data_IF_483531864201
#
_entry.id   IF_483531864201
#
_cell.length_a   1.000
_cell.length_b   1.000
_cell.length_c   1.000
_cell.angle_alpha   90.00
_cell.angle_beta   90.00
_cell.angle_gamma   90.00
#
_symmetry.space_group_name_H-M   'P 1'
#
loop_
_entity.id
_entity.type
_entity.pdbx_description
1 polymer ?
#
# COMPACT_ATOMS: atom_id res chain seq x y z
N UNK A 1 32.99 -0.28 -8.32
CA UNK A 1 32.81 0.83 -8.76
C UNK A 1 31.34 1.43 -7.76
N UNK A 2 31.53 2.07 -6.94
CA UNK A 2 30.50 3.05 -6.15
C UNK A 2 29.98 4.49 -6.78
N UNK A 3 28.85 4.76 -6.64
CA UNK A 3 28.32 5.62 -6.93
C UNK A 3 27.41 6.48 -5.25
N UNK A 4 27.84 7.49 -5.47
CA UNK A 4 27.39 8.38 -4.16
C UNK A 4 26.41 9.77 -4.80
N UNK A 5 25.36 9.83 -4.36
CA UNK A 5 24.87 11.22 -4.25
C UNK A 5 25.75 12.10 -3.09
N UNK A 6 26.56 13.27 -3.65
CA UNK A 6 26.94 14.10 -3.01
C UNK A 6 26.29 15.89 -3.39
N UNK A 7 25.35 15.46 -3.58
CA UNK A 7 24.21 17.15 -3.54
C UNK A 7 24.54 17.72 -2.84
N UNK A 8 23.94 17.46 -1.61
CA UNK A 8 24.25 18.36 -0.24
C UNK A 8 25.54 18.52 -0.04
N UNK A 9 26.35 19.44 1.05
CA UNK A 9 27.64 19.19 1.41
C UNK A 9 27.83 18.68 2.43
N UNK A 10 29.17 17.34 2.32
CA UNK A 10 29.33 16.36 3.81
C UNK A 10 28.49 15.59 3.97
N UNK A 11 26.94 15.01 3.09
CA UNK A 11 26.23 14.16 2.91
C UNK A 11 26.48 13.08 1.57
N UNK A 12 27.02 12.00 2.13
CA UNK A 12 26.91 10.76 0.88
C UNK A 12 26.11 9.67 0.97
N UNK A 13 25.03 9.78 -0.07
CA UNK A 13 24.09 8.71 0.26
C UNK A 13 24.74 7.77 -1.03
N UNK A 14 24.31 6.21 -0.77
CA UNK A 14 24.80 5.14 -2.02
C UNK A 14 23.63 5.77 -3.18
N UNK A 15 23.93 5.76 -4.11
CA UNK A 15 22.94 5.82 -5.50
C UNK A 15 22.87 4.23 -5.60
N UNK A 16 21.44 4.04 -6.02
CA UNK A 16 20.80 2.45 -6.02
C UNK A 16 20.87 2.29 -8.04
N UNK A 17 20.90 0.94 -8.10
CA UNK A 17 20.68 0.44 -9.32
C UNK A 17 18.73 0.01 -9.67
N UNK A 18 18.22 0.19 -10.28
CA UNK A 18 16.65 -0.03 -10.80
C UNK A 18 17.10 -1.69 -10.89
N UNK A 19 17.91 -1.91 -11.40
CA UNK A 19 17.72 -3.54 -12.29
C UNK A 19 18.48 -4.21 -10.86
N UNK A 20 17.55 -5.11 -10.35
CA UNK A 20 17.65 -6.03 -9.18
C UNK A 20 19.38 -6.95 -9.32
N UNK A 21 19.97 -7.35 -8.10
CA UNK A 21 21.26 -7.48 -8.05
C UNK A 21 22.40 -6.94 -8.35
N UNK A 22 22.09 -5.63 -9.28
CA UNK A 22 23.32 -4.97 -10.13
C UNK A 22 23.78 -3.85 -8.84
N UNK A 23 23.28 -3.68 -7.67
CA UNK A 23 23.50 -3.36 -6.62
C UNK A 23 23.39 -3.48 -5.11
N UNK A 24 24.59 -3.57 -4.42
CA UNK A 24 24.71 -3.80 -2.88
C UNK A 24 23.86 -1.99 -2.23
N UNK A 25 23.83 -2.52 -0.81
CA UNK A 25 23.03 -1.42 0.11
C UNK A 25 24.08 -0.31 0.33
N UNK A 26 25.49 -0.28 0.20
CA UNK A 26 26.34 0.55 -0.11
C UNK A 26 26.76 1.11 -1.20
N UNK A 27 25.98 0.91 -2.41
CA UNK A 27 26.10 2.11 -3.79
C UNK A 27 26.80 1.37 -4.58
N UNK A 28 27.60 0.06 -3.89
CA UNK A 28 28.61 -0.94 -5.16
C UNK A 28 28.23 -1.30 -5.93
N UNK A 29 28.44 -1.23 -7.40
CA UNK A 29 27.70 -1.32 -8.67
C UNK A 29 28.25 -2.77 -8.99
N UNK A 30 27.61 -3.56 -9.07
CA UNK A 30 28.06 -5.16 -10.21
C UNK A 30 27.55 -5.63 -11.30
N UNK A 31 28.64 -5.02 -12.48
CA UNK A 31 28.31 -4.99 -13.92
C UNK A 31 28.86 -5.95 -14.96
N UNK A 32 28.04 -7.36 -14.60
CA UNK A 32 28.42 -7.80 -15.92
C UNK A 32 27.73 -7.86 -17.35
N UNK A 33 28.13 -8.00 -18.63
CA UNK A 33 27.80 -8.14 -19.63
C UNK A 33 27.89 -6.57 -20.34
N UNK A 34 28.17 -6.69 -22.09
CA UNK A 34 27.81 -5.49 -22.62
C UNK A 34 26.91 -5.41 -23.48
N UNK A 35 26.30 -4.19 -22.89
CA UNK A 35 24.87 -4.07 -23.89
C UNK A 35 24.99 -2.28 -24.25
N UNK A 36 24.47 -1.71 -25.13
CA UNK A 36 23.84 -0.76 -25.48
C UNK A 36 23.41 -0.34 -24.93
N UNK A 37 23.25 0.49 -23.92
CA UNK A 37 22.34 1.80 -23.40
C UNK A 37 22.94 3.07 -23.08
N UNK A 38 22.36 4.63 -23.33
CA UNK A 38 23.37 6.03 -23.47
C UNK A 38 24.09 5.57 -21.95
N UNK A 39 25.31 5.92 -21.97
CA UNK A 39 26.49 5.62 -21.37
C UNK A 39 27.15 6.93 -20.78
N UNK A 40 27.17 6.89 -19.20
CA UNK A 40 28.23 7.99 -19.42
C UNK A 40 29.59 7.42 -19.16
N UNK A 41 30.62 7.92 -19.86
CA UNK A 41 31.70 7.12 -19.88
C UNK A 41 32.79 7.61 -19.50
N UNK A 42 33.75 7.37 -18.38
CA UNK A 42 35.28 7.46 -17.79
C UNK A 42 36.39 7.59 -18.58
N UNK A 43 37.00 8.01 -18.44
CA UNK A 43 38.22 7.86 -19.12
C UNK A 43 39.34 7.89 -18.27
N UNK A 44 40.28 7.09 -18.73
CA UNK A 44 41.66 6.55 -17.79
C UNK A 44 43.00 6.61 -18.61
N UNK A 45 43.77 7.85 -18.87
CA UNK A 45 44.66 7.54 -19.66
C UNK A 45 44.52 7.16 -21.00
N UNK A 46 43.01 7.85 -21.63
CA UNK A 46 42.51 7.18 -23.09
C UNK A 46 41.32 5.61 -23.22
N UNK A 47 41.25 5.19 -21.92
CA UNK A 47 40.73 3.93 -21.57
C UNK A 47 39.20 4.26 -21.24
N UNK A 48 38.60 4.04 -21.62
CA UNK A 48 36.58 3.89 -21.13
C UNK A 48 36.57 2.99 -20.18
N UNK A 49 37.27 3.44 -19.03
CA UNK A 49 37.22 1.89 -17.69
C UNK A 49 35.74 1.67 -17.24
N UNK A 50 34.79 2.45 -17.02
CA UNK A 50 33.69 1.84 -16.86
C UNK A 50 32.56 3.05 -18.04
N UNK A 51 31.30 2.36 -17.41
CA UNK A 51 30.14 2.48 -18.33
C UNK A 51 29.11 2.66 -18.08
N UNK A 52 28.21 3.37 -17.20
CA UNK A 52 27.07 3.40 -16.57
C UNK A 52 26.01 3.66 -17.14
N UNK A 53 24.75 2.89 -17.02
CA UNK A 53 23.43 3.20 -17.57
C UNK A 53 22.90 4.31 -16.87
N UNK A 54 22.54 5.63 -17.42
CA UNK A 54 21.88 6.48 -16.24
C UNK A 54 20.49 6.01 -16.35
N UNK A 55 19.64 5.36 -17.08
CA UNK A 55 18.15 4.91 -16.67
C UNK A 55 18.18 3.88 -15.45
N UNK A 56 19.24 3.41 -15.26
CA UNK A 56 19.30 2.07 -13.99
C UNK A 56 19.47 3.07 -12.72
N UNK A 57 20.00 3.87 -12.98
CA UNK A 57 19.87 4.86 -11.40
C UNK A 57 18.89 4.82 -11.25
N UNK A 58 18.75 4.95 -10.03
CA UNK A 58 17.68 5.62 -8.77
C UNK A 58 18.58 6.29 -7.67
N UNK A 59 18.16 7.66 -7.68
CA UNK A 59 18.93 8.89 -6.36
C UNK A 59 17.93 8.32 -5.20
N UNK A 60 18.60 8.70 -3.85
CA UNK A 60 17.81 8.75 -3.05
C UNK A 60 16.99 10.02 -2.38
N UNK A 61 16.87 10.56 -3.78
CA UNK A 61 15.81 12.05 -3.51
C UNK A 61 15.96 12.92 -5.23
N UNK A 62 14.66 13.03 -5.32
CA UNK A 62 14.24 13.84 -7.03
C UNK A 62 14.99 15.02 -6.97
N UNK A 63 14.82 15.22 -8.14
CA UNK A 63 15.12 16.53 -9.18
C UNK A 63 16.75 16.70 -9.53
N UNK A 64 17.39 17.90 -9.46
CA UNK A 64 18.93 18.05 -9.81
C UNK A 64 19.93 17.26 -8.99
N UNK A 65 20.71 16.21 -9.00
CA UNK A 65 21.69 15.71 -8.16
C UNK A 65 23.05 15.92 -8.85
N UNK A 66 23.71 15.43 -7.68
CA UNK A 66 25.46 15.96 -7.94
C UNK A 66 25.62 14.73 -7.44
N UNK A 67 26.24 13.15 -8.68
CA UNK A 67 26.84 12.07 -8.11
C UNK A 67 28.34 11.68 -8.68
N UNK A 68 28.88 11.18 -7.44
CA UNK A 68 29.84 11.28 -7.32
C UNK A 68 30.28 9.99 -7.46
N UNK A 69 31.13 9.14 -8.71
CA UNK A 69 31.37 8.14 -9.01
C UNK A 69 32.99 7.75 -8.43
N UNK A 70 33.04 6.39 -7.89
CA UNK A 70 34.53 6.06 -7.55
C UNK A 70 35.27 4.45 -7.53
N UNK A 71 36.02 4.82 -8.67
CA UNK A 71 36.56 3.68 -9.29
C UNK A 71 37.41 3.38 -8.52
N UNK A 72 37.62 1.74 -8.00
CA UNK A 72 38.48 1.55 -7.31
C UNK A 72 39.41 0.23 -8.13
N UNK A 73 40.56 0.02 -8.19
CA UNK A 73 41.39 -1.46 -8.55
C UNK A 73 42.09 -1.66 -7.27
N UNK A 74 41.56 -2.73 -6.99
CA UNK A 74 42.42 -3.36 -5.63
C UNK A 74 42.10 -4.98 -6.18
N UNK A 75 43.14 -5.63 -5.38
CA UNK A 75 43.13 -7.41 -5.48
C UNK A 75 42.42 -7.65 -5.02
N UNK A 76 41.35 -8.97 -5.23
CA UNK A 76 40.68 -9.66 -4.73
C UNK A 76 41.01 -10.15 -3.69
N UNK A 77 42.13 -10.66 -3.34
CA UNK A 77 43.05 -11.58 -2.57
C UNK A 77 43.00 -10.99 -1.10
N UNK A 78 43.80 -9.63 -0.83
CA UNK A 78 43.81 -9.27 -0.27
C UNK A 78 43.09 -7.27 0.27
N UNK A 79 42.42 -7.02 -0.86
CA UNK A 79 42.00 -5.67 -0.73
C UNK A 79 42.38 -4.73 -1.18
N UNK A 80 44.25 -5.07 -1.08
CA UNK A 80 45.23 -3.72 -1.36
C UNK A 80 44.56 -2.98 -2.86
N UNK A 81 44.43 -1.77 -2.66
CA UNK A 81 43.72 -0.66 -3.70
C UNK A 81 45.26 -0.33 -4.15
N UNK A 82 45.49 -0.72 -5.79
CA UNK A 82 46.38 -0.07 -6.63
C UNK A 82 46.12 1.21 -7.17
N UNK A 83 44.80 1.76 -7.20
CA UNK A 83 44.59 2.55 -7.96
C UNK A 83 42.98 3.21 -7.71
N UNK A 84 43.03 4.30 -7.64
CA UNK A 84 41.57 5.06 -7.00
C UNK A 84 41.24 6.54 -7.92
N UNK A 85 40.34 6.54 -8.64
CA UNK A 85 39.59 7.78 -9.43
C UNK A 85 38.33 8.12 -9.15
N UNK A 86 38.09 9.55 -8.53
CA UNK A 86 37.01 10.24 -8.59
C UNK A 86 36.22 10.91 -9.53
N UNK A 87 35.21 10.70 -9.63
CA UNK A 87 34.66 11.72 -11.15
C UNK A 87 33.31 12.26 -10.36
N UNK A 88 32.63 13.50 -10.85
CA UNK A 88 31.13 13.85 -10.74
C UNK A 88 31.10 14.26 -11.78
N UNK A 89 29.62 14.11 -11.66
CA UNK A 89 28.80 14.97 -12.70
C UNK A 89 27.21 14.72 -12.74
N UNK A 90 26.43 15.38 -13.37
CA UNK A 90 25.04 15.79 -12.97
C UNK A 90 24.68 14.62 -13.43
N UNK A 91 23.20 14.88 -12.47
CA UNK A 91 22.21 13.72 -12.79
C UNK A 91 20.40 14.32 -12.68
N UNK A 92 19.54 14.26 -13.47
CA UNK A 92 17.89 14.81 -12.73
C UNK A 92 17.54 13.61 -12.68
N UNK A 93 17.08 13.65 -11.39
CA UNK A 93 15.76 12.41 -11.25
C UNK A 93 14.75 12.82 -11.37
N UNK A 94 13.45 12.38 -12.29
CA UNK A 94 12.24 13.01 -12.53
C UNK A 94 11.43 12.50 -12.11
N UNK A 95 11.75 11.15 -11.01
CA UNK A 95 11.16 10.36 -10.13
C UNK A 95 11.35 10.70 -8.60
N UNK A 96 10.37 10.08 -7.62
CA UNK A 96 10.44 10.40 -6.27
C UNK A 96 11.87 9.19 -6.36
N UNK A 97 12.97 9.80 -5.53
CA UNK A 97 14.11 8.74 -5.20
C UNK A 97 13.66 8.18 -3.46
N UNK A 98 14.63 6.88 -3.69
CA UNK A 98 14.13 5.84 -2.98
C UNK A 98 14.23 6.17 -1.57
N UNK A 99 14.96 7.26 -1.11
CA UNK A 99 14.61 7.77 0.47
C UNK A 99 13.50 8.84 0.92
N UNK A 100 13.08 9.47 -0.33
CA UNK A 100 11.53 10.13 -0.62
C UNK A 100 10.24 9.22 -0.76
N UNK A 101 10.34 8.42 -1.17
CA UNK A 101 9.45 7.09 -0.80
C UNK A 101 9.51 6.38 0.16
N UNK A 102 10.51 5.96 0.46
CA UNK A 102 10.35 5.43 2.49
C UNK A 102 9.84 6.79 3.09
N UNK A 103 10.17 7.34 3.07
CA UNK A 103 9.66 8.87 3.83
C UNK A 103 7.64 9.14 3.56
N UNK A 104 7.57 8.85 2.43
CA UNK A 104 6.30 8.80 1.95
C UNK A 104 5.58 7.70 2.30
N UNK A 105 5.95 6.26 2.33
CA UNK A 105 5.24 5.36 2.95
C UNK A 105 5.39 5.30 4.92
N UNK A 106 5.97 5.90 5.30
CA UNK A 106 6.32 5.93 7.08
C UNK A 106 5.23 6.76 7.09
N UNK A 107 4.79 8.17 6.60
CA UNK A 107 4.08 9.16 6.63
C UNK A 107 2.80 8.81 6.72
N UNK A 108 2.64 7.58 5.12
CA UNK A 108 1.17 7.13 5.33
C UNK A 108 1.08 5.50 6.13
N UNK A 109 1.77 5.02 6.51
CA UNK A 109 1.46 4.27 7.61
C UNK A 109 1.04 4.79 8.86
N UNK A 110 1.81 6.33 9.25
CA UNK A 110 0.90 6.84 10.13
C UNK A 110 0.03 7.60 9.67
N UNK A 111 -0.28 8.02 8.89
CA UNK A 111 -1.68 8.55 8.53
C UNK A 111 -3.13 7.77 8.57
N UNK A 112 -3.05 6.32 8.37
CA UNK A 112 -3.30 4.91 8.46
C UNK A 112 -4.02 4.76 9.88
N UNK A 113 -2.54 4.83 10.59
CA UNK A 113 -2.88 4.43 12.17
C UNK A 113 -3.90 5.79 12.79
N UNK A 114 -3.47 7.07 12.32
CA UNK A 114 -4.38 8.23 13.20
C UNK A 114 -5.99 7.75 12.02
N UNK A 115 -6.40 7.82 11.19
CA UNK A 115 -7.53 7.45 10.64
C UNK A 115 -7.84 6.08 11.87
N UNK A 116 -7.60 5.29 11.60
CA UNK A 116 -7.88 4.31 12.43
C UNK A 116 -8.35 4.67 14.06
N UNK A 117 -7.50 5.58 14.29
CA UNK A 117 -7.59 6.09 16.36
C UNK A 117 -8.79 7.23 16.15
N UNK A 118 -8.73 7.79 14.63
CA UNK A 118 -10.52 9.03 14.65
C UNK A 118 -11.57 7.99 14.67
N UNK A 119 -11.30 6.82 13.56
CA UNK A 119 -12.09 5.96 13.36
C UNK A 119 -13.19 5.28 15.40
N UNK A 120 -12.31 5.03 15.64
CA UNK A 120 -11.94 4.91 17.29
C UNK A 120 -12.77 5.84 18.37
N UNK A 121 -12.63 6.94 18.10
CA UNK A 121 -13.13 8.14 18.53
C UNK A 121 -14.80 8.15 18.44
N UNK A 122 -15.10 9.46 19.71
CA UNK A 122 -16.70 9.76 19.58
C UNK A 122 -17.50 10.05 18.89
N UNK A 123 -17.20 9.90 17.50
CA UNK A 123 -18.10 10.07 16.51
C UNK A 123 -18.74 11.61 16.04
N UNK A 124 -18.39 12.06 17.04
CA UNK A 124 -18.87 14.11 17.20
C UNK A 124 -18.00 14.71 16.13
N UNK A 125 -18.88 15.90 15.29
CA UNK A 125 -18.62 16.45 14.14
C UNK A 125 -17.04 16.49 13.92
N UNK A 126 -16.34 16.94 15.32
CA UNK A 126 -15.06 17.13 15.54
C UNK A 126 -14.02 15.75 14.50
N UNK A 127 -14.69 14.87 15.13
CA UNK A 127 -14.01 13.82 14.80
C UNK A 127 -14.14 13.58 13.27
N UNK A 128 -15.32 13.46 12.68
CA UNK A 128 -15.65 13.76 11.50
C UNK A 128 -14.74 14.23 10.27
N UNK A 129 -14.67 15.39 11.02
CA UNK A 129 -14.13 17.02 10.39
C UNK A 129 -12.46 16.46 9.90
N UNK A 130 -11.89 15.49 11.05
CA UNK A 130 -10.30 15.09 11.33
C UNK A 130 -10.54 13.97 10.08
N UNK A 131 -11.14 13.22 10.01
CA UNK A 131 -11.65 11.54 9.13
C UNK A 131 -11.27 12.23 7.48
N UNK A 132 -12.60 13.26 7.29
CA UNK A 132 -12.07 14.14 6.20
C UNK A 132 -10.75 14.23 5.83
N UNK A 133 -10.06 15.00 6.95
CA UNK A 133 -8.53 15.95 6.58
C UNK A 133 -7.65 14.59 6.31
N UNK A 134 -7.81 13.97 6.82
CA UNK A 134 -6.72 12.57 7.17
C UNK A 134 -6.74 11.96 5.56
N UNK A 135 -8.40 11.57 5.12
CA UNK A 135 -8.09 11.18 3.90
C UNK A 135 -7.83 12.25 3.38
N UNK A 136 -8.03 13.30 2.98
CA UNK A 136 -7.37 14.18 2.23
C UNK A 136 -5.77 14.09 1.93
N UNK A 137 -5.33 13.95 3.08
CA UNK A 137 -3.82 13.77 2.96
C UNK A 137 -3.05 12.21 2.65
N UNK A 138 -3.75 11.53 2.54
CA UNK A 138 -3.94 9.89 2.29
C UNK A 138 -4.07 10.50 0.91
N UNK A 139 -5.19 10.69 0.25
CA UNK A 139 -4.95 10.96 -1.28
C UNK A 139 -3.87 11.29 -1.49
N UNK A 140 -3.21 12.73 -1.04
CA UNK A 140 -2.27 13.48 -1.54
C UNK A 140 -0.96 12.94 -1.93
N UNK A 141 -0.69 11.62 -0.92
CA UNK A 141 0.70 11.15 -1.24
C UNK A 141 0.73 10.01 -2.08
N UNK A 142 -0.23 9.92 -3.38
CA UNK A 142 -0.17 9.35 -4.05
C UNK A 142 0.26 7.31 -4.35
N UNK A 143 -0.09 7.28 -3.22
CA UNK A 143 0.54 6.21 -3.26
C UNK A 143 -0.39 4.85 -3.17
N UNK A 144 0.16 4.01 -4.46
CA UNK A 144 -1.09 2.63 -4.75
C UNK A 144 -0.88 2.01 -3.54
N UNK A 145 -2.39 1.69 -3.40
CA UNK A 145 -2.62 0.85 -2.37
C UNK A 145 -3.21 1.36 -0.71
N UNK A 146 -2.65 2.38 -0.50
CA UNK A 146 -2.49 3.10 0.80
C UNK A 146 -4.06 3.00 1.10
N UNK A 147 -4.55 3.76 0.58
CA UNK A 147 -6.53 4.12 0.77
C UNK A 147 -7.05 2.57 1.41
N UNK A 148 -6.63 1.57 0.46
CA UNK A 148 -7.15 -0.22 0.65
C UNK A 148 -6.78 -0.29 2.26
N UNK A 149 -5.56 -0.11 2.42
CA UNK A 149 -4.64 -0.66 3.52
C UNK A 149 -5.32 0.50 4.49
N UNK A 150 -5.20 1.74 4.72
CA UNK A 150 -6.37 2.77 5.71
C UNK A 150 -7.02 2.30 5.74
N UNK A 151 -8.46 1.60 5.16
CA UNK A 151 -9.62 1.15 5.46
C UNK A 151 -9.50 -0.33 6.16
N UNK A 152 -8.44 -0.89 5.53
CA UNK A 152 -8.41 -2.44 6.11
C UNK A 152 -7.90 -2.19 7.52
N UNK A 153 -7.41 -1.29 8.20
CA UNK A 153 -6.69 -0.94 9.43
C UNK A 153 -8.06 -0.64 10.45
N UNK A 154 -9.00 0.59 9.56
CA UNK A 154 -10.08 0.56 10.20
C UNK A 154 -11.07 -0.67 10.56
N UNK A 155 -11.53 -1.75 9.41
CA UNK A 155 -12.09 -2.72 9.47
C UNK A 155 -11.39 -3.63 10.42
N UNK A 156 -10.41 -3.88 10.86
CA UNK A 156 -9.42 -4.67 11.50
C UNK A 156 -9.87 -4.32 12.74
N UNK A 157 -9.82 -2.87 13.42
CA UNK A 157 -10.01 -2.67 14.25
C UNK A 157 -11.58 -2.45 14.40
N UNK A 158 -12.52 -2.33 13.94
CA UNK A 158 -13.60 -2.85 13.91
C UNK A 158 -14.26 -4.21 14.37
N UNK A 159 -13.49 -5.37 13.52
CA UNK A 159 -14.03 -6.99 13.93
C UNK A 159 -13.12 -7.34 15.14
N UNK A 160 -12.36 -6.54 15.85
CA UNK A 160 -11.68 -6.62 17.29
C UNK A 160 -12.52 -6.32 18.18
N UNK A 161 -13.43 -5.43 18.01
CA UNK A 161 -14.66 -4.74 18.83
C UNK A 161 -15.43 -6.03 19.30
N UNK A 162 -15.91 -5.90 20.85
CA UNK A 162 -16.87 -7.38 20.96
C UNK A 162 -18.06 -6.72 20.46
N UNK A 163 -18.80 -5.80 20.31
CA UNK A 163 -20.19 -5.28 19.37
C UNK A 163 -19.19 -4.43 18.85
N UNK A 164 -19.96 -4.18 16.92
CA UNK A 164 -20.27 -3.27 16.25
C UNK A 164 -21.29 -2.26 16.09
N UNK A 165 -21.33 -1.18 16.46
CA UNK A 165 -22.72 -0.55 16.98
C UNK A 165 -22.93 0.31 15.44
N UNK A 166 -23.80 0.60 15.14
CA UNK A 166 -24.68 1.07 13.71
C UNK A 166 -24.16 2.43 13.46
N UNK A 167 -22.96 3.47 14.61
CA UNK A 167 -22.24 4.51 14.28
C UNK A 167 -21.07 4.09 13.65
N UNK A 168 -20.64 2.99 13.98
CA UNK A 168 -19.41 2.62 13.59
C UNK A 168 -19.52 2.03 11.97
N UNK A 169 -20.40 1.43 12.07
CA UNK A 169 -20.68 1.23 10.37
C UNK A 169 -20.89 2.19 9.88
N UNK A 170 -21.90 3.43 9.77
CA UNK A 170 -21.83 4.83 9.38
C UNK A 170 -20.46 5.61 9.14
N UNK A 171 -19.56 5.17 10.28
CA UNK A 171 -18.46 5.82 9.79
C UNK A 171 -17.53 5.00 8.58
N UNK A 172 -17.36 3.42 8.88
CA UNK A 172 -17.17 2.81 7.98
C UNK A 172 -17.19 3.04 6.48
N UNK A 173 -18.35 3.11 6.28
CA UNK A 173 -18.95 3.68 4.59
C UNK A 173 -18.78 4.81 4.59
N UNK A 174 -18.41 6.02 5.68
CA UNK A 174 -18.53 7.26 5.44
C UNK A 174 -16.79 7.45 4.77
N UNK A 175 -15.73 6.71 5.23
CA UNK A 175 -14.47 6.20 5.22
C UNK A 175 -13.71 6.21 3.90
N UNK A 176 -15.10 4.65 3.69
CA UNK A 176 -14.60 3.91 2.44
C UNK A 176 -14.96 4.81 0.90
N UNK A 177 -16.29 6.08 1.16
CA UNK A 177 -16.57 6.63 0.73
C UNK A 177 -15.43 7.71 0.36
N UNK A 178 -15.34 8.38 1.12
CA UNK A 178 -14.27 9.34 1.27
C UNK A 178 -12.45 8.86 0.27
N UNK A 179 -12.02 7.74 0.64
CA UNK A 179 -10.97 7.00 0.21
C UNK A 179 -11.32 6.75 -1.64
N UNK A 180 -12.82 6.88 -1.94
CA UNK A 180 -13.32 6.41 -2.81
C UNK A 180 -13.10 4.89 -3.22
N UNK A 181 -13.11 4.65 -2.44
CA UNK A 181 -12.74 2.40 -2.84
C UNK A 181 -13.86 1.64 -3.60
N UNK A 182 -13.63 1.07 -5.02
CA UNK A 182 -14.67 0.19 -5.28
C UNK A 182 -15.61 -0.30 -4.55
N UNK A 183 -16.67 -0.19 -4.76
CA UNK A 183 -18.06 -0.93 -3.84
C UNK A 183 -18.00 -2.63 -3.61
N UNK A 184 -17.33 -3.19 -4.79
CA UNK A 184 -16.71 -4.77 -4.82
C UNK A 184 -15.96 -4.83 -3.97
N UNK A 185 -15.00 -4.06 -3.67
CA UNK A 185 -13.36 -4.55 -3.05
C UNK A 185 -14.27 -3.98 -1.38
N UNK A 186 -15.05 -3.12 -1.26
CA UNK A 186 -15.41 -2.75 0.28
C UNK A 186 -16.15 -4.03 0.68
N UNK A 187 -16.90 -4.54 -0.36
CA UNK A 187 -18.07 -5.87 0.21
C UNK A 187 -16.80 -7.04 0.08
N UNK A 188 -16.10 -7.04 -0.62
CA UNK A 188 -15.29 -8.26 0.14
C UNK A 188 -14.26 -8.08 0.94
N UNK A 189 -14.01 -7.46 1.42
CA UNK A 189 -13.38 -6.80 2.76
C UNK A 189 -13.87 -6.92 4.06
N UNK A 190 -15.42 -6.40 3.89
CA UNK A 190 -16.45 -6.74 4.86
C UNK A 190 -16.54 -8.34 5.13
N UNK A 191 -16.93 -8.96 3.89
CA UNK A 191 -17.22 -9.96 4.63
C UNK A 191 -15.93 -11.05 4.67
N UNK A 192 -14.30 -10.31 4.81
CA UNK A 192 -13.62 -11.35 4.92
C UNK A 192 -13.29 -10.95 6.60
N UNK A 193 -13.58 -9.73 7.23
CA UNK A 193 -13.14 -9.31 8.11
C UNK A 193 -14.45 -8.94 9.43
N UNK A 194 -15.61 -8.44 8.44
CA UNK A 194 -16.79 -8.70 9.92
C UNK A 194 -17.63 -9.79 9.68
N UNK A 195 -17.69 -10.52 10.86
CA UNK A 195 -17.93 -11.73 11.23
C UNK A 195 -19.33 -11.27 11.84
N UNK A 196 -20.38 -12.19 11.46
CA UNK A 196 -21.83 -11.65 12.07
C UNK A 196 -21.90 -12.00 14.08
N UNK A 197 -21.06 -12.49 14.79
CA UNK A 197 -20.97 -12.25 15.78
C UNK A 197 -20.68 -11.32 16.24
N UNK A 198 -19.70 -10.04 15.70
CA UNK A 198 -19.62 -8.87 16.01
C UNK A 198 -20.65 -7.72 15.89
N UNK A 199 -21.59 -8.21 14.86
CA UNK A 199 -22.81 -7.50 14.35
C UNK A 199 -24.46 -7.76 14.76
N UNK A 200 -23.90 -8.24 16.27
CA UNK A 200 -25.25 -8.82 16.82
C UNK A 200 -26.24 -7.97 17.33
N UNK A 201 -26.36 -6.57 17.12
CA UNK A 201 -27.44 -5.54 17.45
C UNK A 201 -27.92 -4.61 16.27
N UNK A 202 -27.39 -5.62 14.94
CA UNK A 202 -28.32 -4.78 14.08
C UNK A 202 -29.29 -5.91 13.27
N UNK A 203 -30.33 -5.35 12.34
CA UNK A 203 -31.24 -6.09 11.82
C UNK A 203 -30.81 -7.22 10.85
N UNK A 204 -31.30 -8.03 10.62
CA UNK A 204 -31.12 -9.26 9.58
C UNK A 204 -30.43 -8.60 8.21
N UNK A 205 -30.98 -7.18 7.49
CA UNK A 205 -31.18 -6.69 6.50
C UNK A 205 -29.53 -5.97 5.99
N UNK A 206 -29.25 -4.98 7.69
CA UNK A 206 -28.09 -4.92 7.73
C UNK A 206 -26.65 -5.85 7.97
N UNK A 207 -27.14 -6.74 8.86
CA UNK A 207 -26.04 -7.85 8.55
C UNK A 207 -25.77 -8.24 7.50
N UNK A 208 -26.95 -8.39 6.68
CA UNK A 208 -26.45 -8.97 5.15
C UNK A 208 -25.61 -7.88 4.07
N UNK A 209 -25.46 -6.08 4.83
CA UNK A 209 -25.31 -4.98 3.99
C UNK A 209 -25.26 -5.06 3.18
N UNK A 210 -27.27 -5.45 2.83
CA UNK A 210 -27.95 -4.73 1.82
C UNK A 210 -28.36 -3.59 2.06
N UNK A 211 -28.71 -2.51 1.12
CA UNK A 211 -29.05 -1.20 0.82
C UNK A 211 -30.40 -1.00 1.90
N UNK A 212 -30.48 0.14 2.44
CA UNK A 212 -32.36 0.10 2.78
C UNK A 212 -32.87 0.67 1.59
N UNK A 213 -34.15 0.81 1.81
CA UNK A 213 -35.22 1.56 0.90
C UNK A 213 -35.50 0.48 -0.28
N UNK A 214 -35.14 -0.64 -0.04
CA UNK A 214 -35.12 -1.57 -1.25
C UNK A 214 -36.80 -1.69 -1.59
N UNK A 215 -37.01 -1.87 -2.44
CA UNK A 215 -38.65 -2.53 -3.06
C UNK A 215 -38.61 -4.06 -3.22
N UNK A 216 -39.49 -4.44 -3.04
CA UNK A 216 -39.69 -5.94 -2.71
C UNK A 216 -39.01 -6.72 -3.26
N UNK A 217 -38.87 -6.50 -4.85
CA UNK A 217 -38.56 -6.95 -6.15
C UNK A 217 -36.70 -6.99 -5.97
N UNK A 218 -36.06 -5.75 -5.80
CA UNK A 218 -34.90 -5.45 -5.57
C UNK A 218 -34.42 -6.47 -4.88
N UNK A 219 -35.17 -6.47 -3.64
CA UNK A 219 -34.44 -7.43 -2.37
C UNK A 219 -34.44 -8.58 -2.56
N UNK A 220 -35.56 -9.26 -2.61
CA UNK A 220 -35.58 -10.36 -3.73
C UNK A 220 -34.27 -10.98 -4.20
N UNK A 221 -34.01 -9.83 -5.69
CA UNK A 221 -32.79 -10.42 -6.15
C UNK A 221 -31.56 -10.21 -5.71
N UNK A 222 -31.78 -9.22 -4.76
CA UNK A 222 -29.86 -8.98 -3.81
C UNK A 222 -29.94 -10.28 -3.30
N UNK A 223 -31.21 -10.87 -2.11
CA UNK A 223 -31.20 -11.73 -1.60
C UNK A 223 -30.52 -13.12 -1.94
N UNK A 224 -31.28 -13.29 -3.58
CA UNK A 224 -30.46 -14.45 -4.59
C UNK A 224 -29.21 -14.39 -5.10
N UNK A 225 -28.63 -13.05 -5.01
CA UNK A 225 -27.50 -12.74 -5.28
C UNK A 225 -26.53 -13.55 -3.33
N UNK A 226 -26.76 -12.52 -2.55
CA UNK A 226 -26.44 -13.36 -1.58
C UNK A 226 -26.36 -14.71 -1.27
N UNK A 227 -27.43 -15.15 -1.36
CA UNK A 227 -27.92 -16.67 -1.16
C UNK A 227 -26.72 -17.83 -2.06
N UNK A 228 -26.27 -17.43 -3.56
CA UNK A 228 -25.72 -17.95 -4.13
C UNK A 228 -23.97 -18.08 -3.35
N UNK A 229 -23.62 -16.64 -3.35
CA UNK A 229 -22.78 -16.66 -2.87
C UNK A 229 -22.20 -17.30 -1.42
N UNK A 230 -23.47 -17.66 -0.19
CA UNK A 230 -23.10 -18.00 1.05
C UNK A 230 -23.23 -19.46 0.92
N UNK A 231 -24.10 -20.21 0.24
CA UNK A 231 -24.01 -21.72 -0.39
C UNK A 231 -23.03 -22.12 -0.83
N UNK A 232 -21.90 -21.68 -1.74
CA UNK A 232 -21.07 -21.74 -1.69
C UNK A 232 -19.62 -22.08 -0.56
N UNK A 233 -20.04 -21.58 0.38
CA UNK A 233 -19.33 -21.26 1.53
C UNK A 233 -19.83 -21.96 2.64
N UNK A 234 -20.91 -22.72 2.30
CA UNK A 234 -21.39 -24.05 3.89
C UNK A 234 -21.03 -24.91 3.30
N UNK A 235 -20.45 -25.52 2.41
CA UNK A 235 -19.36 -26.62 2.47
C UNK A 235 -17.89 -26.63 2.58
N UNK A 236 -17.43 -25.06 2.91
CA UNK A 236 -16.33 -25.14 3.39
C UNK A 236 -15.18 -25.61 4.00
N UNK A 237 -14.14 -26.70 3.87
CA UNK A 237 -13.21 -27.11 5.06
C UNK A 237 -13.02 -26.60 6.50
N UNK A 238 -13.11 -25.23 6.33
CA UNK A 238 -12.81 -24.46 7.60
C UNK A 238 -14.36 -24.39 8.37
N UNK A 239 -14.50 -24.83 9.55
CA UNK A 239 -15.09 -24.73 10.22
C UNK A 239 -16.35 -23.33 10.47
N UNK A 240 -15.38 -22.15 11.02
CA UNK A 240 -15.45 -21.26 11.20
C UNK A 240 -16.49 -20.53 9.76
N UNK A 241 -15.80 -20.80 8.79
CA UNK A 241 -16.47 -20.11 7.77
C UNK A 241 -17.81 -20.63 7.54
N UNK A 242 -17.80 -22.21 7.22
CA UNK A 242 -18.80 -23.01 7.25
C UNK A 242 -20.33 -22.53 8.14
N UNK A 243 -19.90 -22.13 9.46
CA UNK A 243 -20.84 -21.81 10.54
C UNK A 243 -21.21 -20.55 9.98
N UNK A 244 -20.78 -19.75 9.82
CA UNK A 244 -21.27 -17.95 9.38
C UNK A 244 -21.88 -18.50 7.93
N UNK A 245 -21.24 -19.05 6.99
CA UNK A 245 -22.53 -19.65 5.79
C UNK A 245 -23.51 -19.75 6.18
N UNK A 246 -23.72 -20.48 7.30
CA UNK A 246 -24.55 -21.39 7.66
C UNK A 246 -25.90 -20.51 8.75
N UNK A 247 -25.37 -19.96 9.26
CA UNK A 247 -26.25 -18.46 9.69
C UNK A 247 -26.48 -17.29 9.30
N UNK A 248 -25.49 -17.02 7.95
CA UNK A 248 -26.17 -16.06 6.95
C UNK A 248 -27.35 -16.85 5.96
N UNK A 249 -26.89 -17.66 5.58
CA UNK A 249 -28.62 -18.78 4.80
C UNK A 249 -29.69 -18.22 5.40
N UNK A 250 -29.51 -18.70 7.02
CA UNK A 250 -30.82 -18.77 8.19
C UNK A 250 -31.29 -17.81 8.14
N UNK A 251 -30.04 -16.26 7.87
CA UNK A 251 -31.06 -14.91 8.18
C UNK A 251 -31.59 -14.59 6.80
N UNK A 252 -30.88 -14.79 5.99
CA UNK A 252 -32.06 -14.75 4.30
C UNK A 252 -32.81 -15.45 4.11
N UNK A 253 -32.83 -16.66 4.45
CA UNK A 253 -34.28 -17.13 4.47
C UNK A 253 -35.41 -16.98 5.03
N UNK A 254 -35.16 -16.03 6.74
CA UNK A 254 -35.89 -15.32 7.23
C UNK A 254 -36.27 -13.63 6.95
N UNK A 255 -35.12 -13.45 6.26
CA UNK A 255 -35.81 -12.07 5.47
C UNK A 255 -36.91 -12.24 4.01
N UNK A 256 -36.55 -13.35 3.25
CA UNK A 256 -37.38 -13.65 2.45
C UNK A 256 -39.13 -14.62 3.04
N UNK A 257 -39.03 -14.95 4.05
CA UNK A 257 -40.01 -15.28 4.81
C UNK A 257 -41.14 -14.21 5.33
N UNK A 258 -40.66 -12.84 5.41
CA UNK A 258 -41.34 -11.46 5.38
C UNK A 258 -41.64 -10.92 4.20
N UNK A 259 -41.21 -11.31 2.82
CA UNK A 259 -41.60 -10.30 1.94
C UNK A 259 -42.72 -11.37 1.04
N UNK A 260 -43.37 -12.87 1.63
CA UNK A 260 -44.36 -13.64 1.20
C UNK A 260 -45.66 -12.93 1.70
#
# INVERSE_FOLDING_TARGET
>A
MRIFDVTEPDVRLPVRSLMEGTTDSDGMFFWFFPFDVPNGTYQFHRLNLCSIALLGLHAPYSGGRRFEINVEFSDRADGHIYSHAVNTFFFIEDRPGYLELQDLFVKGESLAATLTDLFNSDGSQETMSAIASCVAEIHALDIQGLAESAYLSCLQSASSSSSLRRDKLSTLDLIARLLDLPVSLISELNDRHLRLTTMQELSDIEMLGLPDGLSPDELRDLLALEYRKWRGRATHSDRAISAEATARLEMIARVRATLS
#
